data_IF_600144068949
#
_entry.id   IF_600144068949
#
_cell.length_a   1.000
_cell.length_b   1.000
_cell.length_c   1.000
_cell.angle_alpha   90.00
_cell.angle_beta   90.00
_cell.angle_gamma   90.00
#
_symmetry.space_group_name_H-M   'P 1'
#
loop_
_entity.id
_entity.type
_entity.pdbx_description
1 polymer ?
#
# COMPACT_ATOMS: atom_id res chain seq x y z
N UNK A 1 19.61 -28.97 -50.12
CA UNK A 1 19.75 -29.36 -48.69
C UNK A 1 20.38 -28.01 -47.97
N UNK A 2 19.57 -26.99 -48.22
CA UNK A 2 20.03 -25.83 -47.70
C UNK A 2 18.73 -24.87 -47.28
N UNK A 3 17.57 -25.09 -47.94
CA UNK A 3 16.64 -24.52 -47.06
C UNK A 3 15.75 -25.32 -45.91
N UNK A 4 15.95 -26.06 -45.43
CA UNK A 4 16.24 -26.88 -44.05
C UNK A 4 16.68 -26.48 -43.05
N UNK A 5 17.58 -26.04 -42.94
CA UNK A 5 18.74 -25.61 -41.87
C UNK A 5 18.10 -23.90 -41.81
N UNK A 6 17.43 -23.08 -42.09
CA UNK A 6 17.24 -21.86 -42.32
C UNK A 6 15.49 -21.74 -41.72
N UNK A 7 14.82 -22.87 -41.77
CA UNK A 7 13.78 -23.28 -41.07
C UNK A 7 13.65 -23.60 -39.39
N UNK A 8 14.51 -24.28 -39.46
CA UNK A 8 15.30 -24.61 -37.65
C UNK A 8 15.68 -23.89 -37.05
N UNK A 9 16.39 -22.76 -37.91
CA UNK A 9 16.54 -21.11 -36.85
C UNK A 9 15.62 -20.65 -36.39
N UNK A 10 14.99 -20.54 -37.18
CA UNK A 10 13.70 -19.60 -37.09
C UNK A 10 12.49 -19.53 -35.76
N UNK A 11 12.61 -21.10 -36.03
CA UNK A 11 11.92 -22.19 -35.33
C UNK A 11 12.72 -22.26 -33.90
N UNK A 12 13.62 -21.97 -33.76
CA UNK A 12 14.69 -21.75 -32.22
C UNK A 12 14.44 -20.56 -31.62
N UNK A 13 14.62 -19.89 -32.25
CA UNK A 13 14.84 -18.17 -31.95
C UNK A 13 12.90 -17.77 -31.51
N UNK A 14 12.12 -18.71 -32.21
CA UNK A 14 11.27 -18.36 -31.51
C UNK A 14 10.47 -19.40 -30.29
N UNK A 15 11.40 -20.66 -30.19
CA UNK A 15 11.28 -21.15 -28.94
C UNK A 15 12.08 -20.17 -27.64
N UNK A 16 13.40 -19.66 -27.65
CA UNK A 16 13.85 -18.89 -26.88
C UNK A 16 13.33 -17.82 -26.74
N UNK A 17 12.35 -17.21 -27.87
CA UNK A 17 11.59 -15.55 -27.35
C UNK A 17 10.33 -16.10 -26.90
N UNK A 18 9.57 -17.30 -26.84
CA UNK A 18 8.79 -17.71 -25.86
C UNK A 18 9.16 -18.17 -24.67
N UNK A 19 10.09 -17.85 -23.85
CA UNK A 19 10.16 -17.94 -22.29
C UNK A 19 9.58 -16.84 -22.16
N UNK A 20 7.76 -16.74 -22.20
CA UNK A 20 7.07 -15.93 -22.09
C UNK A 20 7.77 -15.44 -20.55
N UNK A 21 8.00 -14.30 -20.20
CA UNK A 21 7.83 -13.70 -18.69
C UNK A 21 6.83 -14.34 -18.41
N UNK A 22 6.86 -14.96 -17.53
CA UNK A 22 5.49 -15.63 -16.73
C UNK A 22 5.83 -14.52 -15.92
N UNK A 23 4.72 -13.75 -16.04
CA UNK A 23 4.28 -12.60 -15.01
C UNK A 23 4.38 -12.87 -13.80
N UNK A 24 5.14 -12.72 -13.02
CA UNK A 24 5.60 -13.76 -11.47
C UNK A 24 4.74 -12.73 -10.83
N UNK A 25 3.54 -13.92 -10.80
CA UNK A 25 2.43 -13.68 -9.80
C UNK A 25 2.82 -13.30 -8.42
N UNK A 26 3.53 -12.32 -8.02
CA UNK A 26 3.67 -12.01 -6.61
C UNK A 26 2.62 -12.35 -5.58
N UNK A 27 2.75 -13.14 -4.70
CA UNK A 27 1.71 -13.04 -3.42
C UNK A 27 2.07 -11.75 -2.74
N UNK A 28 1.13 -11.60 -1.69
CA UNK A 28 1.55 -10.52 -0.61
C UNK A 28 2.54 -10.82 0.33
N UNK A 29 2.66 -12.35 0.70
CA UNK A 29 4.35 -12.54 1.01
C UNK A 29 5.56 -12.73 0.43
N UNK A 30 4.85 -12.80 -0.98
CA UNK A 30 6.17 -12.99 -1.70
C UNK A 30 6.76 -11.31 -1.81
N UNK A 31 5.79 -10.63 -1.91
CA UNK A 31 6.26 -8.95 -1.69
C UNK A 31 6.65 -8.78 -0.19
N UNK A 32 5.97 -8.80 0.21
CA UNK A 32 6.42 -8.99 2.34
C UNK A 32 7.98 -9.23 2.14
N UNK A 33 8.48 -10.26 1.69
CA UNK A 33 9.53 -11.12 2.19
C UNK A 33 10.89 -9.94 1.07
N UNK A 34 10.27 -9.30 0.07
CA UNK A 34 11.17 -8.53 -0.47
C UNK A 34 10.95 -6.86 -0.07
N UNK A 35 10.50 -6.29 0.70
CA UNK A 35 9.93 -5.45 1.45
C UNK A 35 11.33 -5.13 2.48
N UNK A 36 12.00 -3.34 2.32
CA UNK A 36 12.29 -3.30 3.86
C UNK A 36 11.51 -3.38 5.26
N UNK A 37 11.46 -2.75 6.46
CA UNK A 37 10.86 -3.41 7.69
C UNK A 37 10.25 -2.32 8.34
N UNK A 38 10.74 -1.26 7.94
CA UNK A 38 10.81 0.65 8.14
C UNK A 38 9.87 0.92 8.40
N UNK A 39 8.43 0.37 7.81
CA UNK A 39 7.05 0.67 8.61
C UNK A 39 6.93 0.89 9.71
N UNK A 40 7.39 -0.78 10.54
CA UNK A 40 7.52 -0.83 12.00
C UNK A 40 8.33 -0.69 12.92
N UNK A 41 8.71 0.12 12.27
CA UNK A 41 9.83 1.59 12.80
C UNK A 41 8.81 2.22 13.83
N UNK A 42 7.60 2.37 13.24
CA UNK A 42 6.28 2.94 13.35
C UNK A 42 5.35 2.46 14.40
N UNK A 43 6.06 1.41 14.78
CA UNK A 43 4.84 0.21 15.62
C UNK A 43 5.63 0.29 17.25
N UNK A 44 5.14 0.01 18.25
CA UNK A 44 5.74 -0.30 19.71
C UNK A 44 6.68 -1.35 19.86
N UNK A 45 6.16 -2.58 18.82
CA UNK A 45 6.68 -4.30 18.79
C UNK A 45 7.90 -4.01 17.96
N UNK A 46 8.19 -3.23 16.99
CA UNK A 46 8.81 -3.32 16.07
C UNK A 46 9.43 -4.70 15.17
N UNK A 47 10.13 -4.42 13.93
CA UNK A 47 10.14 -5.53 13.74
C UNK A 47 11.40 -5.90 13.42
N UNK A 48 12.48 -6.88 13.34
CA UNK A 48 13.94 -7.87 13.10
C UNK A 48 13.69 -8.72 12.06
N UNK A 49 15.11 -8.23 11.10
CA UNK A 49 14.91 -9.26 10.27
C UNK A 49 14.39 -11.02 9.83
N UNK A 50 15.20 -11.30 11.47
CA UNK A 50 15.02 -12.88 12.02
C UNK A 50 13.45 -12.93 12.51
N UNK A 51 12.92 -11.66 13.00
CA UNK A 51 10.98 -12.04 12.83
C UNK A 51 11.05 -11.97 11.49
N UNK A 52 10.88 -11.36 10.58
CA UNK A 52 10.69 -11.34 9.81
C UNK A 52 10.53 -12.68 8.51
N UNK A 53 11.77 -13.22 8.65
CA UNK A 53 11.77 -14.63 8.53
C UNK A 53 10.77 -15.74 9.17
N UNK A 54 10.75 -15.81 10.69
CA UNK A 54 9.55 -16.42 11.41
C UNK A 54 8.21 -16.01 10.97
N UNK A 55 8.14 -15.09 10.63
CA UNK A 55 6.73 -14.76 10.25
C UNK A 55 6.43 -15.29 8.63
N UNK A 56 7.68 -15.14 7.70
CA UNK A 56 7.09 -15.62 6.54
C UNK A 56 7.43 -17.28 6.56
N UNK A 57 8.36 -17.88 7.17
CA UNK A 57 8.42 -19.75 7.31
C UNK A 57 7.37 -20.28 8.10
N UNK A 58 6.67 -19.69 9.72
CA UNK A 58 6.19 -20.34 10.06
C UNK A 58 4.68 -19.01 10.75
N UNK A 59 4.48 -18.13 10.13
CA UNK A 59 2.88 -17.58 10.60
C UNK A 59 3.25 -17.05 11.61
N UNK A 60 4.40 -17.22 12.11
CA UNK A 60 4.22 -16.32 13.68
C UNK A 60 5.92 -16.03 14.10
N UNK A 61 6.03 -14.96 14.84
CA UNK A 61 6.67 -14.66 15.31
C UNK A 61 7.10 -13.96 17.48
N UNK A 62 7.64 -13.81 18.19
CA UNK A 62 7.43 -13.65 19.29
C UNK A 62 6.73 -12.15 19.17
N UNK A 63 6.16 -11.35 18.79
CA UNK A 63 5.17 -9.94 18.87
C UNK A 63 4.37 -9.95 17.37
N UNK A 64 4.76 -11.21 16.27
CA UNK A 64 3.91 -10.90 15.80
C UNK A 64 3.23 -12.34 15.32
N UNK A 65 1.69 -12.43 14.44
CA UNK A 65 1.77 -13.63 14.17
C UNK A 65 0.21 -13.20 12.72
N UNK A 66 0.22 -14.03 11.76
CA UNK A 66 0.03 -13.65 10.18
C UNK A 66 -1.77 -14.08 10.69
N UNK A 67 -2.07 -12.95 10.96
CA UNK A 67 -3.93 -12.68 10.80
C UNK A 67 -4.82 -13.23 9.48
N UNK A 68 -3.88 -13.06 8.55
CA UNK A 68 -4.52 -13.23 7.34
C UNK A 68 -3.81 -12.66 6.05
N UNK A 69 -3.73 -13.87 5.33
CA UNK A 69 -2.63 -14.29 3.85
C UNK A 69 -3.85 -14.72 2.99
N UNK A 70 -3.77 -13.76 1.20
CA UNK A 70 -3.94 -14.53 -0.06
C UNK A 70 -3.13 -13.70 -0.64
N UNK A 71 -3.51 -13.67 -2.19
CA UNK A 71 -2.47 -12.96 -3.17
C UNK A 71 -2.54 -11.68 -2.95
N UNK A 72 -3.64 -10.59 -2.21
CA UNK A 72 -3.54 -9.54 -2.70
C UNK A 72 -2.91 -8.85 -1.41
N UNK A 73 -3.16 -9.44 -0.36
CA UNK A 73 -3.57 -9.27 1.53
C UNK A 73 -2.54 -9.88 2.26
N UNK A 74 -1.65 -9.25 3.12
CA UNK A 74 -1.03 -10.19 4.27
C UNK A 74 -1.88 -8.94 5.44
N UNK A 75 -1.86 -9.74 6.30
CA UNK A 75 -2.51 -8.53 7.81
C UNK A 75 -1.85 -9.68 8.83
N UNK A 76 -0.45 -8.59 9.66
CA UNK A 76 0.11 -8.56 10.56
C UNK A 76 -0.66 -8.34 11.71
N UNK A 77 -0.78 -9.10 12.74
CA UNK A 77 -1.07 -8.57 14.05
C UNK A 77 -0.50 -8.80 14.89
N UNK A 78 0.30 -8.05 15.88
CA UNK A 78 0.99 -7.82 17.04
C UNK A 78 0.13 -9.02 18.39
N UNK A 79 1.44 -9.32 18.82
CA UNK A 79 0.83 -10.60 20.21
C UNK A 79 1.03 -9.85 21.26
N UNK A 80 0.85 -10.17 22.76
CA UNK A 80 -0.35 -11.21 22.49
C UNK A 80 -2.13 -10.75 22.65
N UNK A 81 -2.22 -9.31 22.69
CA UNK A 81 -3.53 -8.76 22.36
C UNK A 81 -3.97 -8.14 21.16
N UNK A 82 -3.25 -8.15 20.22
CA UNK A 82 -3.83 -7.45 18.90
C UNK A 82 -4.01 -5.96 19.00
N UNK A 83 -3.32 -5.61 19.71
CA UNK A 83 -3.40 -4.09 19.63
C UNK A 83 -2.71 -2.84 18.35
N UNK A 84 -1.91 -3.65 17.63
CA UNK A 84 -1.60 -2.92 16.20
C UNK A 84 -1.64 -3.91 15.67
N UNK A 85 -1.88 -3.62 13.97
CA UNK A 85 -2.19 -4.41 12.90
C UNK A 85 -1.19 -3.69 12.15
N UNK A 86 -0.66 -4.77 11.24
CA UNK A 86 -0.29 -3.84 10.07
C UNK A 86 -0.73 -4.85 8.87
N UNK A 87 -1.37 -3.62 7.62
CA UNK A 87 -1.79 -4.45 6.45
C UNK A 87 -1.17 -4.46 5.40
N UNK A 88 -0.50 -5.59 4.13
CA UNK A 88 0.44 -5.22 2.98
C UNK A 88 -0.95 -5.63 2.08
N UNK A 89 -1.23 -4.64 1.45
CA UNK A 89 -2.32 -4.61 0.08
C UNK A 89 -1.58 -4.35 -1.00
N UNK A 90 -1.79 -5.60 -1.90
CA UNK A 90 -1.38 -5.54 -3.61
C UNK A 90 -2.44 -5.34 -4.30
N UNK A 91 -2.05 -3.93 -5.25
CA UNK A 91 -2.86 -3.17 -5.67
C UNK A 91 -2.11 -3.89 -7.54
N UNK A 92 -3.17 -4.35 -8.39
CA UNK A 92 -2.39 -4.86 -9.18
C UNK A 92 -3.54 -4.02 -10.79
N UNK A 93 -3.10 -3.51 -11.42
CA UNK A 93 -3.71 -2.95 -12.77
C UNK A 93 -3.04 -2.79 -14.16
N UNK A 94 -3.38 -3.50 -15.24
CA UNK A 94 -2.70 -3.52 -16.41
C UNK A 94 -1.34 -4.46 -15.76
N UNK A 95 -0.08 -3.47 -16.41
CA UNK A 95 1.26 -4.22 -16.46
C UNK A 95 2.04 -3.55 -14.75
N UNK A 96 0.82 -2.82 -14.07
CA UNK A 96 1.46 -2.10 -12.74
C UNK A 96 1.36 -2.94 -11.73
N UNK A 97 2.09 -3.19 -10.59
CA UNK A 97 1.74 -3.34 -9.10
C UNK A 97 2.45 -2.58 -8.67
N UNK A 98 1.76 -2.47 -7.20
CA UNK A 98 1.98 -1.26 -6.52
C UNK A 98 1.79 -2.45 -5.02
N UNK A 99 2.47 -2.10 -4.27
CA UNK A 99 2.40 -2.95 -2.92
C UNK A 99 2.17 -1.35 -1.62
N UNK A 100 1.33 -1.27 -0.80
CA UNK A 100 0.77 -0.67 0.27
C UNK A 100 1.36 -1.16 1.61
N UNK A 101 1.84 -0.80 2.42
CA UNK A 101 2.06 -1.58 3.84
C UNK A 101 1.53 0.02 4.64
N UNK A 102 0.70 -0.25 5.99
CA UNK A 102 0.09 0.46 6.54
C UNK A 102 -0.19 0.02 8.24
N UNK A 103 -0.15 0.94 9.00
CA UNK A 103 -0.69 0.56 10.15
C UNK A 103 -2.32 0.69 10.30
N UNK A 104 -2.54 -0.01 11.44
CA UNK A 104 -4.15 0.25 11.30
C UNK A 104 -4.60 0.21 12.92
N UNK A 105 -5.09 0.39 13.30
CA UNK A 105 -5.35 0.71 15.23
C UNK A 105 -5.50 2.21 15.93
N UNK A 106 -5.58 2.84 15.07
CA UNK A 106 -4.99 3.93 16.01
C UNK A 106 -5.85 5.02 14.99
N UNK A 107 -5.51 6.40 15.95
CA UNK A 107 -5.78 7.90 15.56
C UNK A 107 -5.02 8.29 14.65
N UNK A 108 -4.16 7.51 13.77
CA UNK A 108 -2.76 7.95 13.23
C UNK A 108 -2.58 6.51 12.53
N UNK A 109 -2.32 6.96 11.26
CA UNK A 109 -1.86 5.89 10.21
C UNK A 109 -0.79 6.21 9.60
N UNK A 110 0.29 4.94 9.71
CA UNK A 110 1.52 5.00 8.68
C UNK A 110 0.98 4.42 7.48
N UNK A 111 1.86 4.93 6.24
CA UNK A 111 1.51 4.79 5.38
C UNK A 111 3.01 4.11 4.47
N UNK A 112 3.39 3.23 3.61
CA UNK A 112 4.30 3.19 2.77
C UNK A 112 3.96 2.60 1.54
N UNK A 113 4.06 3.38 0.21
CA UNK A 113 4.10 2.52 -1.33
C UNK A 113 5.46 2.38 -1.65
N UNK A 114 5.17 1.36 -2.47
CA UNK A 114 6.30 0.01 -3.29
C UNK A 114 5.77 -0.32 -4.47
N UNK A 115 6.62 0.03 -5.36
CA UNK A 115 6.09 -0.03 -6.97
C UNK A 115 7.83 -0.87 -7.21
N UNK A 116 6.87 -1.86 -7.87
CA UNK A 116 7.97 -3.40 -8.64
C UNK A 116 8.93 -1.97 -9.92
N UNK A 117 9.79 -2.72 -9.64
CA UNK A 117 11.03 -1.63 -10.56
C UNK A 117 11.24 -2.64 -12.18
N UNK A 118 11.89 -2.10 -13.24
CA UNK A 118 12.39 -3.49 -14.24
C UNK A 118 13.16 -4.25 -14.19
N UNK A 119 13.99 -4.30 -12.49
CA UNK A 119 14.70 -5.52 -12.13
C UNK A 119 13.91 -6.75 -11.52
N UNK A 120 12.93 -6.13 -10.70
CA UNK A 120 11.58 -7.16 -10.37
C UNK A 120 11.91 -6.56 -8.98
N UNK A 121 12.93 -6.04 -8.41
CA UNK A 121 13.23 -5.58 -6.98
C UNK A 121 11.92 -3.97 -7.03
N UNK A 122 11.86 -3.67 -5.62
CA UNK A 122 11.11 -2.65 -5.06
C UNK A 122 11.24 -1.43 -4.65
N UNK A 123 10.93 -0.37 -5.03
CA UNK A 123 11.46 0.73 -4.97
C UNK A 123 10.15 1.79 -4.41
N UNK A 124 10.58 2.56 -3.46
CA UNK A 124 9.60 3.43 -2.51
C UNK A 124 8.71 4.01 -4.07
N UNK A 125 7.42 3.99 -3.54
CA UNK A 125 6.59 5.10 -4.68
C UNK A 125 5.93 6.45 -3.62
N UNK A 126 5.94 7.57 -4.59
CA UNK A 126 5.04 8.89 -4.12
C UNK A 126 3.30 7.74 -3.85
N UNK A 127 2.93 8.86 -3.19
CA UNK A 127 1.65 8.86 -2.87
C UNK A 127 0.65 9.74 -3.70
N UNK A 128 -0.57 9.65 -3.83
CA UNK A 128 -1.36 10.32 -4.78
C UNK A 128 -1.27 12.09 -4.76
N UNK A 129 -1.41 12.93 -4.96
CA UNK A 129 -1.12 14.00 -4.41
C UNK A 129 -2.60 14.21 -3.64
N UNK A 130 -2.21 15.30 -2.61
CA UNK A 130 -2.73 15.79 -1.62
C UNK A 130 -4.39 16.18 -2.01
N UNK A 131 -5.82 16.23 -1.30
CA UNK A 131 -6.69 16.48 -1.85
C UNK A 131 -6.37 18.15 -1.40
N UNK A 132 -7.70 19.18 -2.24
CA UNK A 132 -7.91 19.95 -1.67
C UNK A 132 -8.86 20.40 -0.43
N UNK A 133 -8.23 20.88 0.33
CA UNK A 133 -9.72 20.90 1.57
C UNK A 133 -10.63 21.10 1.35
N UNK A 134 -10.74 22.31 0.14
CA UNK A 134 -12.64 22.42 0.21
C UNK A 134 -13.23 21.07 -0.42
N UNK A 135 -12.05 20.06 -0.64
CA UNK A 135 -12.70 18.45 -0.73
C UNK A 135 -13.48 17.59 0.55
N UNK A 136 -12.95 18.17 1.51
CA UNK A 136 -13.71 18.06 2.79
C UNK A 136 -14.68 18.74 3.29
N UNK A 137 -14.73 20.16 3.02
CA UNK A 137 -15.65 21.14 3.91
C UNK A 137 -16.84 21.29 3.34
N UNK A 138 -17.96 21.85 4.07
CA UNK A 138 -19.35 22.06 3.58
C UNK A 138 -18.87 23.43 2.68
N UNK A 139 -20.18 23.83 1.35
CA UNK A 139 -19.96 24.62 0.48
C UNK A 139 -20.02 25.89 1.74
N UNK A 140 -19.25 26.78 1.41
CA UNK A 140 -19.03 28.00 1.97
C UNK A 140 -18.28 28.13 3.44
N UNK A 141 -18.01 26.62 4.11
CA UNK A 141 -17.15 26.88 5.09
C UNK A 141 -15.46 27.10 4.92
N UNK A 142 -15.08 27.75 5.85
CA UNK A 142 -13.83 27.75 5.55
C UNK A 142 -13.38 27.64 7.02
N UNK A 143 -12.11 27.22 6.87
CA UNK A 143 -11.02 27.57 7.68
C UNK A 143 -10.14 28.78 8.84
N UNK A 144 -10.40 28.39 10.14
CA UNK A 144 -9.68 30.19 11.02
C UNK A 144 -8.42 30.30 10.28
N UNK A 145 -8.34 31.51 10.42
CA UNK A 145 -6.56 31.92 9.66
C UNK A 145 -5.20 31.23 10.33
N UNK A 146 -5.57 30.97 11.44
CA UNK A 146 -4.26 30.25 12.20
C UNK A 146 -4.72 28.68 12.36
N UNK A 147 -5.35 28.13 11.50
CA UNK A 147 -5.70 27.08 11.11
C UNK A 147 -5.12 26.73 10.00
N UNK A 148 -4.06 25.42 10.17
CA UNK A 148 -3.32 24.64 8.93
C UNK A 148 -4.15 23.40 9.07
N UNK A 149 -4.59 22.88 7.37
CA UNK A 149 -4.57 21.37 7.18
C UNK A 149 -3.39 20.66 6.83
N UNK A 150 -3.69 19.32 6.82
CA UNK A 150 -2.19 18.31 6.72
C UNK A 150 -3.05 17.63 6.44
N UNK A 151 -2.87 16.47 5.23
CA UNK A 151 -3.65 15.09 4.77
C UNK A 151 -2.71 13.61 5.27
N UNK A 152 -3.40 13.00 6.12
CA UNK A 152 -2.89 11.68 6.51
C UNK A 152 -3.17 10.78 5.52
N UNK A 153 -2.94 9.82 4.81
CA UNK A 153 -3.24 8.68 3.60
C UNK A 153 -3.01 7.21 4.89
N UNK A 154 -4.42 6.61 4.49
CA UNK A 154 -4.43 5.56 5.59
C UNK A 154 -4.80 4.15 4.49
N UNK A 155 -4.17 3.12 5.00
CA UNK A 155 -4.67 2.24 4.31
C UNK A 155 -5.82 1.52 3.89
N UNK A 156 -7.13 1.42 3.07
CA UNK A 156 -7.92 0.61 2.86
C UNK A 156 -7.81 -0.68 2.24
N UNK A 157 -9.30 -1.11 2.08
CA UNK A 157 -9.41 -1.92 1.61
C UNK A 157 -8.91 -2.37 -0.35
N UNK A 158 -9.68 -0.89 -0.64
CA UNK A 158 -9.85 -0.80 -2.44
C UNK A 158 -8.70 0.27 -2.71
N UNK A 159 -8.30 0.62 -1.89
CA UNK A 159 -7.38 2.16 -1.93
C UNK A 159 -6.70 2.97 -0.52
N UNK A 160 -6.51 4.19 -0.67
CA UNK A 160 -6.41 4.84 0.71
C UNK A 160 -7.74 5.78 1.25
N UNK A 161 -7.87 5.42 2.06
CA UNK A 161 -8.71 6.92 3.18
C UNK A 161 -7.52 8.54 3.18
N UNK A 162 -8.30 9.51 3.17
CA UNK A 162 -7.66 10.55 3.49
C UNK A 162 -8.04 10.89 4.77
N UNK A 163 -7.42 11.00 5.49
CA UNK A 163 -8.03 12.00 7.09
C UNK A 163 -7.22 13.62 7.30
N UNK A 164 -7.84 14.64 7.47
CA UNK A 164 -7.77 15.51 7.45
C UNK A 164 -7.31 15.95 9.20
N UNK A 165 -6.00 16.74 9.45
CA UNK A 165 -5.40 16.71 10.14
C UNK A 165 -5.18 18.81 10.52
N UNK A 166 -5.66 19.05 11.80
CA UNK A 166 -5.96 20.49 11.28
C UNK A 166 -5.02 21.12 13.22
N UNK A 167 -4.13 21.97 12.69
CA UNK A 167 -3.24 22.54 12.86
C UNK A 167 -3.52 23.79 13.71
N UNK A 168 -3.71 24.31 14.76
CA UNK A 168 -3.96 25.66 15.51
C UNK A 168 -2.95 25.86 16.14
N UNK A 169 -2.41 26.93 16.76
CA UNK A 169 -1.50 27.55 17.45
C UNK A 169 -1.06 26.73 18.79
N UNK A 170 -1.66 25.89 19.51
CA UNK A 170 -2.18 24.97 20.49
C UNK A 170 -1.83 23.92 20.10
N UNK A 171 -1.82 23.15 18.86
CA UNK A 171 -1.42 21.84 18.40
C UNK A 171 -2.90 21.48 17.79
N UNK A 172 -3.25 19.91 18.16
CA UNK A 172 -4.52 19.25 16.75
C UNK A 172 -5.78 20.17 17.49
N UNK A 173 -6.55 20.86 16.79
CA UNK A 173 -7.75 21.67 16.56
C UNK A 173 -8.74 20.43 15.95
N UNK A 174 -9.94 20.03 16.50
CA UNK A 174 -10.96 19.57 15.52
C UNK A 174 -11.94 20.59 14.74
N UNK A 175 -12.05 20.43 13.66
CA UNK A 175 -12.87 20.63 12.26
C UNK A 175 -13.82 19.97 11.84
N UNK A 176 -14.67 20.33 12.14
CA UNK A 176 -16.29 19.64 11.39
C UNK A 176 -15.84 19.49 9.90
N UNK A 177 -15.74 18.20 9.12
CA UNK A 177 -15.50 18.03 8.17
C UNK A 177 -17.25 17.58 7.81
N UNK A 178 -17.57 17.97 6.32
CA UNK A 178 -18.58 17.53 5.80
C UNK A 178 -18.91 16.11 4.94
N UNK A 179 -17.87 16.20 4.15
CA UNK A 179 -17.05 15.06 3.39
C UNK A 179 -15.92 14.05 3.51
N UNK A 180 -15.96 12.83 3.14
CA UNK A 180 -14.91 12.21 2.93
C UNK A 180 -14.19 11.89 1.62
N UNK A 181 -12.47 12.05 1.80
CA UNK A 181 -12.29 11.79 0.43
C UNK A 181 -11.14 10.72 0.68
N UNK A 182 -11.64 9.73 -0.89
CA UNK A 182 -10.49 8.25 -0.52
C UNK A 182 -9.90 8.38 -2.02
N UNK A 183 -8.99 7.66 -2.37
CA UNK A 183 -8.42 7.29 -3.56
C UNK A 183 -8.44 5.72 -3.38
N UNK A 184 -9.33 5.51 -4.79
CA UNK A 184 -9.41 3.89 -4.76
C UNK A 184 -8.42 3.81 -6.36
N UNK A 185 -8.19 2.30 -6.11
CA UNK A 185 -7.41 1.81 -6.99
C UNK A 185 -7.87 1.36 -8.17
N UNK A 186 -8.20 1.60 -9.70
CA UNK A 186 -8.56 1.93 -10.61
C UNK A 186 -7.78 1.25 -11.42
N UNK A 187 -7.69 0.41 -12.15
CA UNK A 187 -6.79 -0.27 -13.76
C UNK A 187 -5.33 0.16 -13.52
N UNK A 188 -4.46 0.66 -12.59
CA UNK A 188 -2.77 0.81 -12.62
C UNK A 188 -3.25 2.29 -11.75
N UNK A 189 -4.01 2.92 -11.14
CA UNK A 189 -3.73 3.65 -10.97
C UNK A 189 -4.86 4.19 -9.62
N UNK A 190 -4.60 5.25 -8.87
CA UNK A 190 -5.46 5.90 -7.79
C UNK A 190 -6.40 6.91 -8.67
N UNK A 191 -7.43 6.96 -7.85
CA UNK A 191 -8.72 7.86 -9.07
C UNK A 191 -9.24 8.19 -7.79
N UNK A 192 -9.12 9.88 -7.22
CA UNK A 192 -9.87 10.53 -6.07
C UNK A 192 -11.22 10.43 -5.85
N UNK A 193 -12.17 10.03 -4.86
CA UNK A 193 -13.86 10.11 -5.13
C UNK A 193 -13.62 10.79 -3.93
N UNK A 194 -15.13 11.87 -3.91
CA UNK A 194 -14.94 12.55 -2.96
C UNK A 194 -17.10 12.03 -2.45
N UNK A 195 -17.43 11.91 -1.29
CA UNK A 195 -18.60 11.44 -0.88
C UNK A 195 -19.04 12.11 0.05
N UNK A 196 -20.39 12.31 0.35
CA UNK A 196 -20.89 12.65 1.67
C UNK A 196 -20.43 11.98 3.18
N UNK A 197 -20.21 11.96 4.39
CA UNK A 197 -20.15 11.05 5.44
C UNK A 197 -21.61 10.72 5.37
N UNK A 198 -21.67 8.97 5.62
CA UNK A 198 -22.58 8.12 5.93
C UNK A 198 -23.10 8.79 7.44
N UNK A 199 -24.31 9.13 7.19
CA UNK A 199 -25.29 8.99 8.41
C UNK A 199 -25.50 7.80 9.76
#
# INVERSE_FOLDING_TARGET
MKDGFWMLLCAACLLLSARSVQARELTALDIFAQLPITLFENTPEGLSEDEKLRLIEQGASEFWEVERFDADRLVLVSRPFGETRVGLRVFRGGDRLLAALGTDGGAMCALELWQEDATGGFVPANPPDDPQLSDFLASGQRLAADVSPAFMFCLEDDGLDVRPLFWGPAGLVDVPVAKSVRYIWKSGAFEKTVSGKPE
#
